data_IF_118139157471
#
_entry.id   IF_118139157471
#
_cell.length_a   1.000
_cell.length_b   1.000
_cell.length_c   1.000
_cell.angle_alpha   90.00
_cell.angle_beta   90.00
_cell.angle_gamma   90.00
#
_symmetry.space_group_name_H-M   'P 1'
#
loop_
_entity.id
_entity.type
_entity.pdbx_description
1 polymer ?
#
# COMPACT_ATOMS: atom_id res chain seq x y z
N UNK A 1 -26.85 -8.97 5.36
CA UNK A 1 -26.33 -8.73 6.08
C UNK A 1 -26.61 -8.14 7.10
N UNK A 2 -26.19 -7.98 8.15
CA UNK A 2 -26.04 -7.19 9.41
C UNK A 2 -25.35 -5.88 8.96
N UNK A 3 -25.50 -4.64 9.20
CA UNK A 3 -24.59 -3.42 8.53
C UNK A 3 -23.25 -3.69 9.73
N UNK A 4 -23.31 -4.01 11.20
CA UNK A 4 -22.08 -4.37 11.75
C UNK A 4 -21.47 -5.15 11.82
N UNK A 5 -22.12 -6.09 11.42
CA UNK A 5 -21.12 -7.60 11.62
C UNK A 5 -20.57 -7.34 10.30
N UNK A 6 -20.80 -6.61 8.96
CA UNK A 6 -20.04 -5.86 8.13
C UNK A 6 -19.43 -4.77 8.22
N UNK A 7 -19.54 -4.05 8.90
CA UNK A 7 -18.69 -3.09 9.49
C UNK A 7 -17.48 -3.80 10.47
N UNK A 8 -17.45 -4.68 11.66
CA UNK A 8 -16.37 -5.89 12.27
C UNK A 8 -16.06 -5.87 11.38
N UNK A 9 -16.23 -6.61 10.65
CA UNK A 9 -15.41 -7.81 9.25
C UNK A 9 -14.20 -7.18 8.73
N UNK A 10 -14.70 -5.88 7.88
CA UNK A 10 -13.85 -4.81 7.46
C UNK A 10 -13.06 -4.32 8.27
N UNK A 11 -13.30 -3.93 9.77
CA UNK A 11 -12.49 -3.38 10.73
C UNK A 11 -11.53 -4.35 10.60
N UNK A 12 -11.75 -5.74 11.29
CA UNK A 12 -10.68 -6.56 11.56
C UNK A 12 -9.72 -6.96 10.49
N UNK A 13 -10.52 -7.44 9.16
CA UNK A 13 -9.51 -7.91 8.31
C UNK A 13 -8.74 -6.37 7.98
N UNK A 14 -9.44 -5.36 7.44
CA UNK A 14 -8.78 -3.91 6.77
C UNK A 14 -7.46 -3.81 8.00
N UNK A 15 -7.78 -3.85 9.19
CA UNK A 15 -7.09 -3.54 10.47
C UNK A 15 -5.41 -4.26 10.68
N UNK A 16 -6.10 -5.75 10.60
CA UNK A 16 -4.48 -6.29 10.12
C UNK A 16 -3.65 -6.57 8.95
N UNK A 17 -4.55 -6.33 7.77
CA UNK A 17 -3.74 -6.12 6.80
C UNK A 17 -2.79 -4.71 6.73
N UNK A 18 -3.88 -3.38 7.22
CA UNK A 18 -2.45 -2.48 7.75
C UNK A 18 -1.96 -2.55 8.88
N UNK A 19 -1.85 -3.76 9.95
CA UNK A 19 -0.65 -3.63 10.79
C UNK A 19 0.68 -4.53 9.92
N UNK A 20 -0.04 -6.06 9.29
CA UNK A 20 1.09 -6.36 8.53
C UNK A 20 2.18 -5.49 8.10
N UNK A 21 1.40 -4.55 7.20
CA UNK A 21 1.77 -3.67 6.59
C UNK A 21 2.97 -2.50 7.27
N UNK A 22 2.66 -2.39 8.25
CA UNK A 22 3.40 -1.59 9.31
C UNK A 22 4.71 -2.14 9.89
N UNK A 23 4.24 -3.50 10.39
CA UNK A 23 5.43 -4.36 10.68
C UNK A 23 6.73 -4.72 9.20
N UNK A 24 6.01 -4.46 8.18
CA UNK A 24 6.58 -4.66 6.53
C UNK A 24 7.31 -3.76 6.41
N UNK A 25 6.98 -2.57 6.94
CA UNK A 25 7.81 -1.24 7.08
C UNK A 25 9.35 -1.52 7.42
N UNK A 26 9.51 -2.23 8.33
CA UNK A 26 11.12 -2.65 9.04
C UNK A 26 11.70 -3.58 8.06
N UNK A 27 11.18 -4.17 7.07
CA UNK A 27 12.25 -5.09 6.00
C UNK A 27 11.97 -4.08 4.92
N UNK A 28 13.75 -4.11 4.59
CA UNK A 28 13.32 -3.10 3.39
C UNK A 28 12.70 -3.41 2.01
N UNK A 29 11.81 -2.81 2.20
CA UNK A 29 10.98 -3.35 0.56
C UNK A 29 9.50 -2.21 1.13
N UNK A 30 8.90 -2.36 0.35
CA UNK A 30 7.62 -1.42 0.02
C UNK A 30 6.79 -1.77 0.99
N UNK A 31 6.86 -1.95 1.98
CA UNK A 31 5.47 -2.42 2.91
C UNK A 31 4.38 -0.97 3.24
N UNK A 32 4.59 0.32 2.49
CA UNK A 32 3.66 1.28 2.44
C UNK A 32 2.89 0.64 1.28
N UNK A 33 2.84 -0.21 0.61
CA UNK A 33 2.06 -0.79 -0.13
C UNK A 33 0.92 -1.41 0.40
N UNK A 34 1.38 -2.66 1.58
CA UNK A 34 0.30 -3.55 1.91
C UNK A 34 -0.49 -2.68 3.23
N UNK A 35 0.23 -1.60 3.06
CA UNK A 35 -0.75 -0.44 4.37
C UNK A 35 -1.74 0.15 3.26
N UNK A 36 -1.25 0.32 2.01
CA UNK A 36 -2.61 1.30 1.23
C UNK A 36 -3.70 0.35 1.00
N UNK A 37 -3.32 -1.06 0.78
CA UNK A 37 -4.67 -2.12 0.50
C UNK A 37 -5.43 -2.07 2.13
N UNK A 38 -4.88 -2.26 2.70
CA UNK A 38 -5.33 -2.40 4.25
C UNK A 38 -6.34 -0.95 4.12
N UNK A 39 -5.98 -0.12 4.24
CA UNK A 39 -6.40 1.47 4.60
C UNK A 39 -6.89 1.44 3.09
N UNK A 40 -6.97 0.94 2.02
CA UNK A 40 -8.25 1.01 1.19
C UNK A 40 -9.50 -0.11 1.61
N UNK A 41 -9.19 -0.95 2.08
CA UNK A 41 -10.30 -2.34 2.63
C UNK A 41 -11.00 -1.19 3.53
N UNK A 42 -10.41 -0.79 4.79
CA UNK A 42 -11.01 0.36 6.14
C UNK A 42 -11.86 0.86 5.05
N UNK A 43 -11.41 1.60 4.36
CA UNK A 43 -12.00 2.64 3.55
C UNK A 43 -13.57 2.59 3.13
N UNK A 44 -13.85 1.33 2.47
CA UNK A 44 -15.06 1.05 2.30
C UNK A 44 -16.28 0.87 3.41
N UNK A 45 -15.63 1.18 4.57
CA UNK A 45 -16.93 1.38 5.77
C UNK A 45 -16.52 2.79 6.75
N UNK A 46 -15.21 2.65 6.85
CA UNK A 46 -14.76 4.15 7.48
C UNK A 46 -14.26 4.87 6.79
N UNK A 47 -15.30 6.38 6.96
CA UNK A 47 -14.95 7.55 6.12
C UNK A 47 -13.70 8.05 6.61
N UNK A 48 -12.75 7.75 7.63
CA UNK A 48 -11.86 8.48 8.16
C UNK A 48 -10.82 7.52 7.54
N UNK A 49 -10.83 6.60 6.71
CA UNK A 49 -9.52 5.86 6.06
C UNK A 49 -9.64 6.37 4.73
N UNK A 50 -10.78 6.63 4.53
CA UNK A 50 -10.94 7.23 2.86
C UNK A 50 -10.00 8.36 2.52
N UNK A 51 -10.48 9.23 3.39
CA UNK A 51 -9.73 10.54 3.92
C UNK A 51 -8.52 10.68 3.80
N UNK A 52 -8.35 9.63 4.97
CA UNK A 52 -6.09 9.15 4.87
C UNK A 52 -5.88 9.10 3.70
N UNK A 53 -5.95 7.92 2.98
CA UNK A 53 -6.37 7.89 1.61
C UNK A 53 -6.04 8.54 0.35
N UNK A 54 -7.05 9.20 0.26
CA UNK A 54 -6.90 11.10 -0.47
C UNK A 54 -5.94 11.48 -0.01
N UNK A 55 -5.89 11.94 1.15
CA UNK A 55 -4.31 12.83 1.54
C UNK A 55 -3.21 12.03 0.97
N UNK A 56 -3.26 11.15 1.38
CA UNK A 56 -1.92 10.45 0.53
C UNK A 56 -1.37 10.27 -0.85
N UNK A 57 -3.18 10.05 -1.37
CA UNK A 57 -2.66 10.40 -2.88
C UNK A 57 -2.44 11.79 -3.21
N UNK A 58 -2.93 12.83 -2.23
CA UNK A 58 -2.90 14.11 -2.77
C UNK A 58 -1.20 14.57 -2.44
N UNK A 59 -0.57 14.04 -1.41
CA UNK A 59 0.44 13.48 -1.17
C UNK A 59 1.76 13.11 -2.69
N UNK A 60 1.42 12.23 -2.87
CA UNK A 60 1.86 11.07 -3.83
C UNK A 60 1.86 12.18 -5.16
N UNK A 61 0.86 12.47 -5.60
CA UNK A 61 0.55 13.53 -6.69
C UNK A 61 1.22 15.01 -7.00
N UNK A 62 1.53 15.38 -5.53
CA UNK A 62 2.39 16.66 -5.34
C UNK A 62 3.69 16.01 -5.91
N UNK A 63 4.54 15.08 -5.06
CA UNK A 63 6.05 14.55 -5.10
C UNK A 63 5.98 14.42 -6.96
N UNK A 64 5.23 13.55 -7.08
CA UNK A 64 5.04 13.38 -8.63
C UNK A 64 5.32 14.22 -9.52
N UNK A 65 4.54 15.26 -9.34
CA UNK A 65 4.48 16.66 -10.41
C UNK A 65 5.29 17.66 -10.09
N UNK A 66 6.08 17.34 -8.78
CA UNK A 66 7.44 17.95 -8.44
C UNK A 66 8.35 17.09 -9.20
N UNK A 67 8.50 16.13 -9.28
CA UNK A 67 9.71 15.33 -9.71
C UNK A 67 8.58 14.53 -11.59
N UNK A 68 8.38 15.69 -12.16
CA UNK A 68 7.98 16.15 -13.19
C UNK A 68 9.15 15.32 -13.91
N UNK A 69 9.31 13.93 -14.40
CA UNK A 69 10.70 13.07 -14.98
C UNK A 69 10.13 13.51 -16.54
N UNK A 70 11.67 14.11 -17.54
CA UNK A 70 11.38 14.13 -19.08
C UNK A 70 11.16 12.71 -19.22
N UNK A 71 10.17 11.97 -20.44
CA UNK A 71 9.55 10.74 -21.18
C UNK A 71 11.28 9.82 -20.89
N UNK A 72 12.09 10.17 -20.89
CA UNK A 72 13.46 8.86 -21.58
C UNK A 72 13.83 8.60 -20.00
N UNK A 73 13.34 8.87 -18.80
CA UNK A 73 13.70 8.03 -17.55
C UNK A 73 12.38 7.45 -17.27
N UNK A 74 11.63 7.24 -17.56
CA UNK A 74 10.35 6.66 -17.17
C UNK A 74 10.33 5.02 -17.48
N UNK A 75 11.30 4.54 -18.62
CA UNK A 75 11.92 3.12 -18.52
C UNK A 75 12.65 2.74 -17.50
N UNK A 76 13.32 3.27 -16.71
CA UNK A 76 14.29 3.05 -16.10
C UNK A 76 13.85 3.05 -14.25
N UNK A 77 12.86 3.79 -14.20
CA UNK A 77 11.87 3.52 -13.73
C UNK A 77 10.85 2.39 -13.41
N UNK A 78 10.33 1.86 -14.33
CA UNK A 78 9.49 0.54 -15.13
C UNK A 78 10.86 -0.55 -14.71
N UNK A 79 12.00 -0.68 -14.79
CA UNK A 79 13.04 -1.59 -14.93
C UNK A 79 12.94 -1.33 -13.56
N UNK A 80 13.32 -0.45 -12.50
CA UNK A 80 13.82 -0.68 -11.16
C UNK A 80 12.40 -1.22 -10.49
N UNK A 81 10.61 -0.84 -10.86
CA UNK A 81 10.00 -1.37 -10.67
C UNK A 81 9.75 -3.16 -10.61
N UNK A 82 10.30 -3.32 -11.45
CA UNK A 82 9.97 -4.91 -11.75
C UNK A 82 10.98 -5.84 -11.26
N UNK A 83 12.47 -4.96 -10.78
CA UNK A 83 13.41 -5.42 -10.55
C UNK A 83 12.67 -5.55 -8.33
N UNK A 84 12.55 -4.59 -8.39
CA UNK A 84 12.12 -4.32 -7.25
C UNK A 84 11.03 -5.68 -6.67
N UNK A 85 10.05 -5.44 -7.54
CA UNK A 85 8.95 -6.75 -7.29
C UNK A 85 9.35 -8.02 -7.16
N UNK A 86 10.64 -8.48 -8.14
CA UNK A 86 11.20 -9.91 -8.01
C UNK A 86 11.92 -10.24 -6.63
N UNK A 87 12.51 -9.01 -6.59
CA UNK A 87 13.19 -9.15 -4.89
C UNK A 87 12.51 -9.28 -3.91
N UNK A 88 11.19 -8.62 -4.17
CA UNK A 88 10.38 -8.95 -2.82
C UNK A 88 8.97 -10.21 -3.01
N UNK A 89 9.28 -10.73 -4.06
CA UNK A 89 8.40 -11.93 -4.18
C UNK A 89 10.08 -13.38 -3.57
N UNK A 90 10.94 -13.30 -3.95
CA UNK A 90 12.21 -14.27 -2.62
C UNK A 90 12.22 -13.79 -1.64
N UNK A 91 12.29 -12.54 -0.96
CA UNK A 91 12.14 -12.23 0.26
C UNK A 91 10.92 -13.30 0.92
N UNK A 92 9.76 -12.95 0.67
CA UNK A 92 8.57 -13.75 0.97
C UNK A 92 8.50 -14.77 0.72
N UNK A 93 8.69 -15.33 -0.17
CA UNK A 93 9.09 -16.90 -0.41
C UNK A 93 9.93 -17.36 0.84
N UNK A 94 11.19 -16.66 1.30
CA UNK A 94 12.51 -17.17 2.17
C UNK A 94 11.57 -17.25 3.35
N UNK A 95 10.53 -16.45 4.35
CA UNK A 95 10.20 -15.83 5.11
C UNK A 95 8.91 -17.17 6.02
N UNK A 96 8.57 -17.70 4.57
CA UNK A 96 7.42 -18.40 4.50
C UNK A 96 7.92 -20.11 4.89
N UNK A 97 9.33 -20.29 4.52
CA UNK A 97 10.09 -21.66 4.82
C UNK A 97 10.46 -21.76 5.94
#
# INVERSE_FOLDING_TARGET
MNSVLKRVLVGVIGGVVTLVGVVALVAPGPGWLIIFTGLGILATEFAWAARALAHAKGMASRAASAARIKKEHQLILLAVGTFISLVFLVIYYKYLR
#
